data_IF_129379332150
#
_entry.id   IF_129379332150
#
_cell.length_a   1.000
_cell.length_b   1.000
_cell.length_c   1.000
_cell.angle_alpha   90.00
_cell.angle_beta   90.00
_cell.angle_gamma   90.00
#
_symmetry.space_group_name_H-M   'P 1'
#
loop_
_entity.id
_entity.type
_entity.pdbx_description
1 polymer ?
#
# COMPACT_ATOMS: atom_id res chain seq x y z
N UNK A 1 14.98 -24.17 -10.82
CA UNK A 1 14.03 -23.26 -11.95
C UNK A 1 14.60 -21.97 -11.64
N UNK A 2 15.19 -21.43 -13.02
CA UNK A 2 15.68 -20.20 -12.71
C UNK A 2 14.48 -19.61 -13.80
N UNK A 3 14.31 -18.60 -12.91
CA UNK A 3 13.03 -17.26 -12.80
C UNK A 3 13.75 -16.65 -14.45
N UNK A 4 13.12 -16.74 -15.36
CA UNK A 4 13.77 -15.74 -16.53
C UNK A 4 13.56 -14.25 -16.17
N UNK A 5 14.65 -13.22 -16.55
CA UNK A 5 14.64 -11.93 -16.23
C UNK A 5 13.96 -10.79 -16.04
N UNK A 6 12.51 -11.12 -16.30
CA UNK A 6 11.07 -10.38 -16.47
C UNK A 6 10.46 -10.69 -15.51
N UNK A 7 10.81 -12.05 -14.65
CA UNK A 7 9.70 -12.47 -13.54
C UNK A 7 10.51 -11.28 -12.20
N UNK A 8 11.53 -11.24 -12.29
CA UNK A 8 12.51 -10.81 -11.17
C UNK A 8 11.67 -9.43 -10.60
N UNK A 9 10.91 -9.16 -11.05
CA UNK A 9 10.50 -7.65 -10.75
C UNK A 9 9.09 -7.92 -10.15
N UNK A 10 8.16 -8.61 -10.78
CA UNK A 10 6.34 -9.61 -10.51
C UNK A 10 7.09 -10.25 -9.38
N UNK A 11 8.31 -10.79 -8.70
CA UNK A 11 8.40 -11.56 -7.62
C UNK A 11 8.86 -11.31 -6.65
N UNK A 12 9.03 -9.61 -6.47
CA UNK A 12 9.39 -8.34 -5.43
C UNK A 12 8.18 -7.98 -5.21
N UNK A 13 7.08 -7.77 -5.80
CA UNK A 13 5.91 -7.03 -5.80
C UNK A 13 4.71 -7.55 -4.23
N UNK A 14 5.14 -8.68 -4.14
CA UNK A 14 4.20 -8.99 -2.56
C UNK A 14 5.38 -8.76 -1.36
N UNK A 15 6.54 -8.97 -1.53
CA UNK A 15 6.94 -8.46 -0.45
C UNK A 15 7.55 -7.05 -0.08
N UNK A 16 7.82 -6.73 -1.00
CA UNK A 16 7.58 -4.85 -1.47
C UNK A 16 6.17 -4.31 -0.59
N UNK A 17 5.08 -4.72 -0.76
CA UNK A 17 3.99 -4.62 -0.18
C UNK A 17 3.86 -4.50 1.07
N UNK A 18 4.09 -5.95 1.62
CA UNK A 18 4.20 -6.60 2.67
C UNK A 18 5.22 -5.63 3.68
N UNK A 19 6.38 -5.31 3.08
CA UNK A 19 7.36 -4.68 4.09
C UNK A 19 6.84 -3.30 4.05
N UNK A 20 5.96 -2.64 2.98
CA UNK A 20 5.22 -1.18 2.92
C UNK A 20 4.39 -1.45 4.37
N UNK A 21 3.37 -2.22 4.26
CA UNK A 21 2.34 -2.23 5.12
C UNK A 21 3.11 -2.08 6.77
N UNK A 22 3.90 -3.00 6.74
CA UNK A 22 4.67 -3.22 8.04
C UNK A 22 5.69 -1.94 8.84
N UNK A 23 5.67 -1.45 7.67
CA UNK A 23 6.44 0.26 8.09
C UNK A 23 5.58 1.08 8.44
N UNK A 24 4.06 1.23 7.42
CA UNK A 24 3.21 1.72 7.99
C UNK A 24 2.31 1.44 8.73
N UNK A 25 2.62 0.34 9.65
CA UNK A 25 1.88 -0.08 10.93
C UNK A 25 2.80 0.58 12.21
N UNK A 26 3.95 0.41 11.97
CA UNK A 26 5.15 1.58 12.87
C UNK A 26 5.03 2.60 13.05
N UNK A 27 4.78 3.13 11.48
CA UNK A 27 4.52 5.04 11.89
C UNK A 27 3.44 5.16 12.26
N UNK A 28 2.02 4.05 12.28
CA UNK A 28 1.08 4.40 12.99
C UNK A 28 1.39 4.56 14.46
N UNK A 29 1.82 3.39 15.06
CA UNK A 29 1.92 2.92 15.99
C UNK A 29 2.74 4.35 16.94
N UNK A 30 4.06 4.74 16.04
CA UNK A 30 4.63 5.88 16.54
C UNK A 30 3.55 6.90 17.03
N UNK A 31 2.81 7.47 15.87
CA UNK A 31 2.16 8.67 16.32
C UNK A 31 1.29 8.39 17.47
N UNK A 32 0.37 7.28 17.33
CA UNK A 32 -0.19 7.53 18.77
C UNK A 32 0.54 7.51 20.07
N UNK A 33 1.80 7.16 20.15
CA UNK A 33 2.71 7.19 21.11
C UNK A 33 2.90 8.84 21.14
N UNK A 34 3.54 9.57 19.98
CA UNK A 34 3.97 10.85 20.39
C UNK A 34 4.28 11.30 18.60
N UNK A 35 2.98 12.23 18.85
CA UNK A 35 2.52 12.93 17.28
C UNK A 35 3.81 13.68 17.18
N UNK A 36 4.00 14.34 18.07
CA UNK A 36 4.95 15.52 17.50
C UNK A 36 6.66 15.14 16.30
N UNK A 37 6.71 14.08 17.26
CA UNK A 37 8.53 13.52 17.06
C UNK A 37 8.04 12.65 15.85
N UNK A 38 6.97 12.07 15.74
CA UNK A 38 6.82 11.20 14.28
C UNK A 38 6.36 11.82 13.66
N UNK A 39 5.27 13.22 13.46
CA UNK A 39 5.33 13.76 12.13
C UNK A 39 6.30 14.84 11.81
N UNK A 40 7.25 14.98 12.50
CA UNK A 40 8.50 15.96 11.95
C UNK A 40 9.58 14.30 11.18
N UNK A 41 9.28 13.15 11.44
CA UNK A 41 10.74 12.69 11.19
C UNK A 41 10.02 11.61 9.98
N UNK A 42 8.34 11.55 9.96
CA UNK A 42 8.37 10.68 9.12
C UNK A 42 7.21 11.65 7.80
N UNK A 43 7.51 13.18 8.01
CA UNK A 43 6.71 13.92 7.00
C UNK A 43 7.04 13.52 5.82
N UNK A 44 8.04 13.16 5.26
CA UNK A 44 8.24 12.76 3.79
C UNK A 44 7.36 11.87 3.14
N UNK A 45 7.26 10.88 4.19
CA UNK A 45 6.23 9.48 4.09
C UNK A 45 4.96 10.06 4.27
N UNK A 46 4.73 10.70 5.11
CA UNK A 46 3.24 11.54 5.09
C UNK A 46 2.92 12.30 3.97
N UNK A 47 3.85 13.80 3.45
CA UNK A 47 3.77 13.85 1.93
C UNK A 47 3.53 13.49 0.89
N UNK A 48 3.96 12.14 0.63
CA UNK A 48 3.81 11.37 -0.59
C UNK A 48 2.96 10.87 -0.76
N UNK A 49 1.99 10.67 0.70
CA UNK A 49 0.43 10.16 0.73
C UNK A 49 0.87 8.70 0.43
N UNK A 50 -0.75 8.34 0.16
CA UNK A 50 -0.80 6.98 -0.58
C UNK A 50 0.22 5.87 -1.44
N UNK A 51 0.22 5.13 -0.98
CA UNK A 51 1.43 3.87 -2.39
C UNK A 51 1.12 4.02 -3.64
N UNK A 52 1.75 4.54 -4.48
CA UNK A 52 1.67 4.57 -6.06
C UNK A 52 1.33 3.25 -6.78
N UNK A 53 1.17 1.74 -5.81
CA UNK A 53 0.43 0.40 -6.87
C UNK A 53 -0.62 0.53 -5.88
N UNK A 54 -1.62 1.66 -5.32
CA UNK A 54 -2.75 1.36 -5.31
C UNK A 54 -3.60 2.65 -6.19
N UNK A 55 -2.72 3.70 -6.82
CA UNK A 55 -3.46 4.11 -8.13
C UNK A 55 -3.36 3.38 -9.44
N UNK A 56 -2.85 2.29 -9.49
CA UNK A 56 -3.21 1.36 -10.52
C UNK A 56 -4.29 0.59 -10.89
N UNK A 57 -4.94 0.80 -12.32
CA UNK A 57 -6.02 -0.27 -12.31
C UNK A 57 -6.15 -1.58 -11.94
N UNK A 58 -7.56 -2.34 -11.10
CA UNK A 58 -7.63 -3.18 -10.89
C UNK A 58 -8.22 -4.02 -11.87
N UNK A 59 -7.69 -4.11 -13.07
CA UNK A 59 -8.04 -4.82 -14.01
C UNK A 59 -7.76 -6.60 -13.91
N UNK A 60 -8.85 -7.40 -13.44
CA UNK A 60 -8.06 -8.64 -13.08
C UNK A 60 -7.83 -9.88 -14.50
N UNK A 61 -9.03 -9.33 -15.41
CA UNK A 61 -8.30 -10.50 -16.80
C UNK A 61 -7.13 -9.57 -17.62
N UNK A 62 -6.66 -8.22 -16.87
CA UNK A 62 -5.65 -8.04 -17.51
C UNK A 62 -4.27 -8.43 -16.85
N UNK A 63 -4.45 -8.73 -15.51
CA UNK A 63 -3.39 -8.63 -14.32
C UNK A 63 -2.95 -10.58 -14.55
N UNK A 64 -4.12 -11.07 -14.69
CA UNK A 64 -3.88 -12.67 -14.59
C UNK A 64 -3.31 -12.80 -15.79
N UNK A 65 -3.73 -12.06 -17.28
CA UNK A 65 -3.21 -12.98 -18.39
C UNK A 65 -1.97 -12.27 -18.94
N UNK A 66 -1.51 -10.98 -18.26
CA UNK A 66 -0.25 -10.40 -18.66
C UNK A 66 0.76 -11.28 -17.45
N UNK A 67 0.35 -11.14 -16.70
CA UNK A 67 1.86 -11.76 -15.10
C UNK A 67 1.60 -13.29 -15.32
N UNK A 68 0.30 -14.03 -15.57
CA UNK A 68 0.25 -15.46 -15.58
C UNK A 68 -0.28 -16.19 -13.81
N UNK A 69 -0.63 -14.84 -13.42
CA UNK A 69 -1.12 -14.65 -12.15
C UNK A 69 -2.08 -15.84 -11.79
N UNK A 70 -1.81 -16.76 -10.92
CA UNK A 70 -3.12 -17.76 -10.54
C UNK A 70 -3.96 -17.04 -9.74
N UNK A 71 -5.64 -17.78 -9.10
CA UNK A 71 -6.26 -16.78 -8.72
C UNK A 71 -5.73 -16.81 -6.77
N UNK A 72 -4.93 -17.45 -6.22
CA UNK A 72 -4.07 -17.34 -5.54
C UNK A 72 -3.30 -15.83 -4.91
N UNK A 73 -2.50 -15.37 -6.29
CA UNK A 73 -1.86 -14.36 -6.86
C UNK A 73 -2.80 -12.52 -6.54
N UNK A 74 -3.89 -13.39 -7.16
CA UNK A 74 -4.85 -12.31 -7.09
C UNK A 74 -5.82 -11.94 -5.75
N UNK A 75 -5.82 -13.03 -4.94
CA UNK A 75 -6.54 -12.59 -3.76
C UNK A 75 -5.47 -12.05 -2.65
N UNK A 76 -4.07 -12.51 -3.06
CA UNK A 76 -3.35 -12.04 -2.49
C UNK A 76 -2.84 -10.36 -2.67
N UNK A 77 -2.73 -10.08 -3.76
CA UNK A 77 -2.82 -8.70 -4.38
C UNK A 77 -4.04 -7.77 -3.38
N UNK A 78 -5.24 -8.33 -3.81
CA UNK A 78 -6.48 -8.08 -3.44
C UNK A 78 -6.25 -7.63 -1.76
N UNK A 79 -5.82 -8.65 -0.94
CA UNK A 79 -5.74 -8.39 0.89
C UNK A 79 -4.73 -7.50 0.96
N UNK A 80 -3.40 -7.71 0.29
CA UNK A 80 -2.45 -6.26 0.67
C UNK A 80 -3.36 -5.20 0.17
N UNK A 81 -3.65 -4.91 -0.66
CA UNK A 81 -4.47 -3.62 -1.45
C UNK A 81 -5.51 -3.34 -0.33
N UNK A 82 -5.96 -3.77 0.35
CA UNK A 82 -7.25 -3.53 1.20
C UNK A 82 -6.36 -3.31 3.04
N UNK A 83 -5.42 -4.39 3.09
CA UNK A 83 -4.84 -3.64 4.74
C UNK A 83 -3.97 -2.64 4.59
N UNK A 84 -3.28 -2.31 3.55
CA UNK A 84 -2.79 -0.83 2.78
C UNK A 84 -3.65 -0.37 2.88
N UNK A 85 -5.13 0.07 2.29
CA UNK A 85 -5.76 0.89 2.50
C UNK A 85 -6.56 1.10 3.71
N UNK A 86 -5.86 0.56 4.47
CA UNK A 86 -6.86 0.52 6.23
C UNK A 86 -5.85 0.91 6.92
N UNK A 87 -4.80 1.09 7.05
CA UNK A 87 -3.98 1.12 8.08
C UNK A 87 -3.28 2.60 7.33
N UNK A 88 -3.69 3.57 5.69
CA UNK A 88 -3.97 4.38 5.59
C UNK A 88 -4.80 5.42 6.42
N UNK A 89 -5.73 4.90 6.32
CA UNK A 89 -7.21 5.48 7.06
C UNK A 89 -7.04 5.66 8.60
N UNK A 90 -6.06 4.40 9.32
CA UNK A 90 -5.89 4.75 10.33
C UNK A 90 -4.81 5.60 10.59
N UNK A 91 -3.50 6.23 10.27
CA UNK A 91 -2.59 7.26 9.59
C UNK A 91 -3.67 8.02 9.60
N UNK A 92 -4.27 8.30 8.62
CA UNK A 92 -4.93 9.62 8.12
C UNK A 92 -5.84 10.16 9.31
N UNK A 93 -6.73 9.49 9.62
CA UNK A 93 -7.20 9.66 10.98
C UNK A 93 -6.54 10.45 12.40
N UNK A 94 -5.48 10.05 12.29
CA UNK A 94 -4.27 10.67 13.25
C UNK A 94 -3.98 12.21 12.78
N UNK A 95 -3.63 12.33 11.90
CA UNK A 95 -3.28 13.53 11.26
C UNK A 95 -3.95 14.76 11.12
N UNK A 96 -3.68 15.92 11.59
CA UNK A 96 -3.72 16.74 10.98
C UNK A 96 -5.31 17.19 10.08
N UNK A 97 -6.37 17.77 10.05
CA UNK A 97 -7.17 17.87 8.94
C UNK A 97 -6.66 18.62 7.38
N UNK A 98 -5.56 19.55 8.02
CA UNK A 98 -5.08 20.23 6.46
C UNK A 98 -3.61 19.40 6.28
N UNK A 99 -3.59 17.99 6.38
CA UNK A 99 -3.05 17.13 5.86
C UNK A 99 -3.56 16.00 5.45
N UNK A 100 -5.14 15.70 5.53
CA UNK A 100 -5.64 15.08 4.52
C UNK A 100 -5.70 15.21 3.11
N UNK A 101 -4.91 13.78 2.49
CA UNK A 101 -5.31 13.31 1.15
C UNK A 101 -6.00 12.60 0.64
N UNK A 102 -7.20 13.24 -0.33
CA UNK A 102 -8.41 12.74 -0.52
C UNK A 102 -7.76 11.29 -1.69
N UNK A 103 -8.08 10.52 -0.32
CA UNK A 103 -7.79 9.12 -0.96
C UNK A 103 -9.37 8.77 -1.79
N UNK A 104 -9.43 8.74 -2.72
CA UNK A 104 -10.45 8.50 -3.67
C UNK A 104 -11.21 7.27 -3.12
N UNK A 105 -12.55 6.94 -3.22
CA UNK A 105 -13.60 6.18 -2.05
C UNK A 105 -12.72 4.72 -2.31
N UNK A 106 -13.48 3.72 -1.42
CA UNK A 106 -13.30 2.36 -1.50
C UNK A 106 -13.85 1.65 -2.42
N UNK A 107 -14.62 2.28 -3.07
CA UNK A 107 -15.39 2.33 -4.65
C UNK A 107 -14.57 2.15 -5.16
N UNK A 108 -13.34 3.06 -5.72
CA UNK A 108 -12.69 3.10 -7.12
C UNK A 108 -11.75 2.50 -7.15
N UNK A 109 -11.26 1.74 -6.30
CA UNK A 109 -10.03 0.85 -5.56
C UNK A 109 -10.10 -0.34 -5.77
N UNK A 110 -11.11 -0.76 -6.18
CA UNK A 110 -12.05 -2.70 -6.42
C UNK A 110 -13.52 -2.49 -7.18
#
# INVERSE_FOLDING_TARGET
PQCSSSCGEICRLFPQMKNYIEAMEEVVECYQKNEEITAKECKDVIDEGAPKFMNLPYDLDVIQSRFNWTEEDTEELYSLRKRTLDIWWDLDNLLPPNTHVEMTSRTTWF
#
